data_IF_210307303118
#
_entry.id   IF_210307303118
#
_cell.length_a   1.000
_cell.length_b   1.000
_cell.length_c   1.000
_cell.angle_alpha   90.00
_cell.angle_beta   90.00
_cell.angle_gamma   90.00
#
_symmetry.space_group_name_H-M   'P 1'
#
loop_
_entity.id
_entity.type
_entity.pdbx_description
1 polymer ?
#
# COMPACT_ATOMS: atom_id res chain seq x y z
N UNK A 1 -25.50 53.44 17.27
CA UNK A 1 -25.84 52.45 17.00
C UNK A 1 -26.24 52.31 15.26
N UNK A 2 -26.45 51.15 14.98
CA UNK A 2 -27.41 51.22 14.00
C UNK A 2 -26.03 50.38 12.69
N UNK A 3 -25.77 49.63 12.39
CA UNK A 3 -26.44 47.76 12.38
C UNK A 3 -25.68 47.37 11.78
N UNK A 4 -24.88 45.93 12.44
CA UNK A 4 -25.32 44.44 12.07
C UNK A 4 -25.51 44.41 10.21
N UNK A 5 -24.46 44.06 9.07
CA UNK A 5 -24.45 43.63 8.13
C UNK A 5 -23.60 42.47 8.22
N UNK A 6 -24.28 41.09 8.02
CA UNK A 6 -23.94 40.05 7.27
C UNK A 6 -22.67 39.62 6.84
N UNK A 7 -23.26 38.41 8.36
CA UNK A 7 -22.22 37.03 8.57
C UNK A 7 -23.21 36.31 7.38
N UNK A 8 -21.95 36.19 6.34
CA UNK A 8 -22.08 35.25 5.24
C UNK A 8 -21.16 34.21 5.32
N UNK A 9 -21.52 33.33 6.32
CA UNK A 9 -20.63 32.33 6.53
C UNK A 9 -20.74 31.38 5.65
N UNK A 10 -19.63 31.18 4.29
CA UNK A 10 -19.77 30.08 3.97
C UNK A 10 -18.64 29.09 4.16
N UNK A 11 -19.48 28.03 4.89
CA UNK A 11 -18.40 27.06 5.52
C UNK A 11 -18.95 26.07 4.31
N UNK A 12 -18.30 25.82 3.39
CA UNK A 12 -17.81 25.10 2.13
C UNK A 12 -18.13 23.58 2.59
N UNK A 13 -19.21 22.87 2.98
CA UNK A 13 -19.42 21.15 3.06
C UNK A 13 -18.42 20.63 2.47
N UNK A 14 -17.45 20.21 3.42
CA UNK A 14 -16.24 18.70 3.32
C UNK A 14 -17.84 17.58 3.38
N UNK A 15 -18.14 17.19 2.73
CA UNK A 15 -18.94 15.83 2.10
C UNK A 15 -17.77 15.19 1.43
N UNK A 16 -17.00 14.38 1.93
CA UNK A 16 -15.90 13.47 1.39
C UNK A 16 -16.56 12.41 1.23
N UNK A 17 -16.98 11.72 0.37
CA UNK A 17 -17.71 10.38 0.44
C UNK A 17 -16.61 9.51 0.20
N UNK A 18 -16.52 8.81 1.37
CA UNK A 18 -15.74 7.73 1.87
C UNK A 18 -16.25 6.75 0.77
N UNK A 19 -15.16 6.75 -0.47
CA UNK A 19 -16.11 5.12 -1.32
C UNK A 19 -15.62 4.19 -1.16
N UNK A 20 -16.42 3.74 0.25
CA UNK A 20 -15.96 2.00 0.82
C UNK A 20 -15.56 1.36 -0.95
N UNK A 21 -14.18 1.13 -0.68
CA UNK A 21 -13.87 -0.18 -2.20
C UNK A 21 -14.27 -1.21 -1.17
N UNK A 22 -15.30 -1.80 -1.86
CA UNK A 22 -15.89 -3.54 -1.48
C UNK A 22 -14.34 -4.39 -2.23
N UNK A 23 -14.10 -4.88 -1.35
CA UNK A 23 -13.11 -6.26 -1.92
C UNK A 23 -13.67 -6.85 -2.27
N UNK A 24 -13.03 -7.28 -4.03
CA UNK A 24 -13.56 -8.10 -4.80
C UNK A 24 -13.68 -9.65 -4.38
N UNK A 25 -15.45 -10.08 -4.76
CA UNK A 25 -15.03 -11.97 -4.15
C UNK A 25 -14.09 -12.52 -5.01
N UNK A 26 -13.52 -13.22 -4.74
CA UNK A 26 -12.73 -14.71 -5.26
C UNK A 26 -13.91 -15.63 -5.67
N UNK A 27 -14.98 -15.29 -6.40
CA UNK A 27 -16.07 -16.35 -7.14
C UNK A 27 -15.53 -17.07 -8.14
N UNK A 28 -15.17 -15.47 -9.59
CA UNK A 28 -15.08 -15.86 -10.48
C UNK A 28 -14.05 -16.62 -10.81
N UNK A 29 -13.56 -17.67 -11.93
CA UNK A 29 -12.18 -18.12 -12.16
C UNK A 29 -11.35 -16.94 -12.25
N UNK A 30 -11.64 -15.56 -13.31
CA UNK A 30 -10.46 -14.92 -13.61
C UNK A 30 -10.33 -14.31 -11.78
N UNK A 31 -11.10 -14.13 -10.88
CA UNK A 31 -10.63 -13.34 -9.66
C UNK A 31 -9.52 -14.35 -9.03
N UNK A 32 -9.80 -15.96 -9.44
CA UNK A 32 -8.92 -16.96 -8.73
C UNK A 32 -7.62 -16.69 -9.41
N UNK A 33 -7.69 -16.89 -10.51
CA UNK A 33 -6.35 -16.50 -11.28
C UNK A 33 -5.56 -15.46 -10.68
N UNK A 34 -5.81 -14.06 -11.11
CA UNK A 34 -5.43 -12.95 -10.06
C UNK A 34 -5.05 -13.10 -8.90
N UNK A 35 -5.80 -13.74 -7.93
CA UNK A 35 -5.55 -14.25 -6.07
C UNK A 35 -4.30 -15.00 -6.42
N UNK A 36 -4.03 -15.81 -7.42
CA UNK A 36 -3.04 -17.07 -7.97
C UNK A 36 -1.75 -16.45 -8.01
N UNK A 37 -1.96 -14.94 -9.05
CA UNK A 37 -1.13 -14.37 -9.12
C UNK A 37 -0.53 -13.47 -8.16
N UNK A 38 -1.06 -13.06 -7.23
CA UNK A 38 -1.00 -12.64 -6.16
C UNK A 38 0.23 -13.75 -5.10
N UNK A 39 -0.54 -15.00 -4.98
CA UNK A 39 0.28 -16.17 -4.27
C UNK A 39 1.21 -16.25 -4.87
N UNK A 40 1.55 -16.37 -6.32
CA UNK A 40 2.61 -16.76 -6.96
C UNK A 40 3.88 -15.66 -6.60
N UNK A 41 3.41 -14.47 -6.48
CA UNK A 41 4.09 -12.77 -6.05
C UNK A 41 4.73 -13.03 -4.77
N UNK A 42 4.09 -13.40 -3.35
CA UNK A 42 4.11 -14.33 -2.37
C UNK A 42 5.32 -15.03 -2.47
N UNK A 43 5.57 -15.80 -3.07
CA UNK A 43 6.71 -16.89 -2.76
C UNK A 43 8.22 -16.24 -2.98
N UNK A 44 8.16 -14.94 -3.88
CA UNK A 44 9.56 -14.38 -4.12
C UNK A 44 9.60 -12.98 -3.09
N UNK A 45 8.56 -13.29 -2.27
CA UNK A 45 9.04 -12.39 -0.90
C UNK A 45 8.79 -13.10 0.01
N UNK A 46 8.78 -14.56 0.31
CA UNK A 46 9.28 -15.63 1.56
C UNK A 46 10.69 -15.27 2.14
N UNK A 47 11.77 -14.52 1.09
CA UNK A 47 12.97 -14.77 1.67
C UNK A 47 13.20 -13.45 2.86
N UNK A 48 12.11 -12.84 2.80
CA UNK A 48 12.46 -11.24 3.65
C UNK A 48 11.63 -11.65 5.13
N UNK A 49 10.95 -12.30 5.29
CA UNK A 49 10.49 -12.86 6.54
C UNK A 49 9.49 -11.70 7.15
N UNK A 50 8.47 -11.49 6.23
CA UNK A 50 8.05 -10.06 6.55
C UNK A 50 6.84 -10.23 7.96
N UNK A 51 6.33 -9.15 8.83
CA UNK A 51 5.47 -9.31 9.61
C UNK A 51 4.45 -8.80 8.31
N UNK A 52 2.99 -9.14 9.34
CA UNK A 52 1.42 -8.54 8.75
C UNK A 52 1.55 -6.71 8.35
N UNK A 53 2.33 -6.31 9.33
CA UNK A 53 2.29 -4.18 8.97
C UNK A 53 3.37 -4.35 7.67
N UNK A 54 4.29 -5.06 7.59
CA UNK A 54 5.54 -4.95 6.59
C UNK A 54 4.87 -5.49 5.65
N UNK A 55 3.65 -6.71 5.25
CA UNK A 55 3.26 -6.57 4.19
C UNK A 55 2.30 -5.71 3.55
N UNK A 56 1.65 -4.34 4.64
CA UNK A 56 0.78 -3.52 4.39
C UNK A 56 1.81 -2.52 3.18
N UNK A 57 2.87 -2.19 4.02
CA UNK A 57 4.00 -1.22 3.39
C UNK A 57 4.59 -2.06 2.24
N UNK A 58 4.56 -3.51 1.57
CA UNK A 58 4.97 -3.55 0.53
C UNK A 58 3.82 -3.55 -0.25
N UNK A 59 2.64 -3.89 -0.05
CA UNK A 59 1.06 -3.99 -0.44
C UNK A 59 1.26 -2.41 -1.35
N UNK A 60 1.62 -1.78 -0.42
CA UNK A 60 1.64 -0.22 -0.65
C UNK A 60 2.23 0.01 -2.09
N UNK A 61 3.80 0.06 -1.40
CA UNK A 61 4.53 -0.21 -3.20
C UNK A 61 4.45 -0.59 -4.52
N UNK A 62 4.32 -2.05 -4.42
CA UNK A 62 3.24 -3.25 -5.11
C UNK A 62 1.80 -2.30 -5.54
N UNK A 63 1.04 -1.41 -5.43
CA UNK A 63 -0.34 -1.33 -5.61
C UNK A 63 0.00 0.71 -6.46
N UNK A 64 1.16 1.43 -5.73
CA UNK A 64 1.58 2.38 -6.34
C UNK A 64 2.05 2.00 -7.80
N UNK A 65 3.20 1.28 -8.35
CA UNK A 65 4.30 0.82 -8.91
C UNK A 65 3.49 0.81 -10.32
N UNK A 66 2.35 -0.59 -9.57
CA UNK A 66 1.28 -0.72 -10.87
C UNK A 66 0.66 0.12 -11.31
N UNK A 67 0.12 0.62 -10.84
CA UNK A 67 -1.18 1.98 -11.11
C UNK A 67 -0.09 2.99 -11.30
N UNK A 68 0.98 3.49 -11.66
CA UNK A 68 1.83 4.28 -12.05
C UNK A 68 1.74 5.49 -11.24
N UNK A 69 1.91 5.34 -9.50
CA UNK A 69 1.46 6.60 -9.13
C UNK A 69 2.75 6.87 -8.89
N UNK A 70 2.73 8.11 -8.01
CA UNK A 70 4.19 8.84 -7.31
C UNK A 70 4.50 7.94 -6.49
N UNK A 71 5.89 7.51 -6.75
CA UNK A 71 7.02 6.78 -5.83
C UNK A 71 6.82 7.54 -4.50
N UNK A 72 6.66 7.14 -3.01
CA UNK A 72 6.75 7.46 -2.22
C UNK A 72 8.34 7.55 -1.18
N UNK A 73 8.92 6.98 -2.07
CA UNK A 73 10.60 6.76 -1.73
C UNK A 73 11.06 7.11 -3.07
N UNK A 74 12.41 7.39 -3.24
CA UNK A 74 13.63 7.10 -4.56
C UNK A 74 13.96 5.44 -4.79
N UNK A 75 13.30 5.15 -5.53
CA UNK A 75 13.64 3.83 -6.09
C UNK A 75 14.71 3.04 -6.33
N UNK A 76 15.63 4.26 -6.99
CA UNK A 76 16.92 3.69 -7.02
C UNK A 76 17.73 4.24 -5.80
N UNK A 77 17.73 4.93 -5.02
CA UNK A 77 18.13 4.78 -3.75
C UNK A 77 18.37 3.69 -2.91
N UNK A 78 17.11 3.25 -3.11
CA UNK A 78 16.50 2.08 -1.90
C UNK A 78 16.80 0.72 -1.99
N UNK A 79 16.97 0.52 -3.80
CA UNK A 79 17.08 -1.11 -4.39
C UNK A 79 18.36 -1.41 -4.02
N UNK A 80 19.40 -1.01 -3.42
CA UNK A 80 20.44 -1.87 -2.51
C UNK A 80 20.22 -2.55 -1.60
N UNK A 81 19.44 -1.14 -0.50
CA UNK A 81 18.62 -1.98 0.76
C UNK A 81 18.05 -2.96 0.73
N UNK A 82 17.15 -3.48 -0.31
CA UNK A 82 16.04 -4.46 -0.36
C UNK A 82 17.18 -5.18 -0.56
N UNK A 83 18.14 -5.81 -1.28
CA UNK A 83 19.17 -6.54 -1.30
C UNK A 83 19.89 -7.25 0.02
N UNK A 84 19.98 -5.51 0.83
CA UNK A 84 20.63 -5.82 2.14
C UNK A 84 19.99 -6.33 3.32
N UNK A 85 18.11 -5.84 3.32
CA UNK A 85 17.55 -6.35 3.96
C UNK A 85 17.22 -8.10 4.11
N UNK A 86 17.30 -8.52 2.59
CA UNK A 86 17.00 -9.76 2.54
C UNK A 86 18.53 -10.60 3.59
N UNK A 87 19.44 -10.27 3.27
CA UNK A 87 20.73 -10.82 3.69
C UNK A 87 20.88 -10.89 5.16
N UNK A 88 20.50 -9.41 5.64
CA UNK A 88 20.73 -9.41 7.04
C UNK A 88 19.39 -10.35 7.91
N UNK A 89 18.01 -10.49 7.37
CA UNK A 89 17.48 -11.54 7.91
C UNK A 89 18.04 -13.13 7.94
N UNK A 90 18.33 -13.29 6.64
CA UNK A 90 19.05 -14.57 6.10
C UNK A 90 20.32 -14.73 7.01
N UNK A 91 20.88 -14.06 6.92
CA UNK A 91 21.64 -14.20 8.49
C UNK A 91 21.09 -14.35 10.09
N UNK A 92 20.40 -13.62 10.07
CA UNK A 92 19.75 -13.59 11.79
C UNK A 92 18.96 -15.31 11.78
N UNK A 93 18.68 -15.67 10.77
CA UNK A 93 17.78 -16.95 11.02
C UNK A 93 19.32 -18.21 10.73
N UNK A 94 20.23 -18.03 10.60
CA UNK A 94 21.07 -18.59 10.26
C UNK A 94 22.15 -18.64 11.74
N UNK A 95 21.77 -17.85 12.12
CA UNK A 95 22.66 -17.96 13.62
C UNK A 95 21.88 -18.54 15.19
N UNK A 96 21.16 -18.66 14.96
CA UNK A 96 20.26 -19.46 15.97
C UNK A 96 20.11 -20.88 15.29
#
# INVERSE_FOLDING_TARGET
>A
MRALWSHALVALLLTGTVVSAVAPEITSDEHKTLYALGLALSRSLGGFGLSEAEVELVKMGLTDGVLQRDPKVDLQQFLPKVQELQQTRAAAVAAV
#
